data_IF_681645345448
#
_entry.id   IF_681645345448
#
_cell.length_a   1.000
_cell.length_b   1.000
_cell.length_c   1.000
_cell.angle_alpha   90.00
_cell.angle_beta   90.00
_cell.angle_gamma   90.00
#
_symmetry.space_group_name_H-M   'P 1'
#
loop_
_entity.id
_entity.type
_entity.pdbx_description
1 polymer ?
#
# COMPACT_ATOMS: atom_id res chain seq x y z
N UNK A 1 5.27 4.51 -22.70
CA UNK A 1 5.09 3.69 -21.24
C UNK A 1 5.07 4.33 -20.53
N UNK A 2 3.76 3.72 -19.47
CA UNK A 2 3.40 3.77 -18.63
C UNK A 2 4.21 3.15 -17.35
N UNK A 3 4.57 4.05 -16.65
CA UNK A 3 6.13 3.75 -15.55
C UNK A 3 5.05 3.10 -14.64
N UNK A 4 5.62 1.58 -13.76
CA UNK A 4 4.93 1.04 -12.98
C UNK A 4 5.16 1.36 -12.02
N UNK A 5 3.56 1.41 -11.13
CA UNK A 5 3.84 2.67 -9.76
C UNK A 5 4.82 2.40 -9.03
N UNK A 6 5.14 0.52 -9.10
CA UNK A 6 6.60 -0.19 -8.65
C UNK A 6 7.91 0.19 -9.03
N UNK A 7 8.16 0.95 -10.64
CA UNK A 7 9.28 0.73 -10.80
C UNK A 7 10.25 2.07 -10.77
N UNK A 8 11.55 1.23 -10.42
CA UNK A 8 12.19 2.15 -9.62
C UNK A 8 12.33 1.76 -7.72
N UNK A 9 11.96 1.01 -7.45
CA UNK A 9 12.20 0.76 -6.06
C UNK A 9 13.20 -0.08 -6.06
N UNK A 10 14.39 0.32 -6.00
CA UNK A 10 15.92 -0.71 -5.85
C UNK A 10 15.60 -0.52 -4.16
N UNK A 11 15.06 0.04 -3.65
CA UNK A 11 15.06 -0.09 -1.98
C UNK A 11 14.78 -1.27 -1.27
N UNK A 12 15.77 -1.34 0.19
CA UNK A 12 15.46 -2.26 1.39
C UNK A 12 16.63 -3.19 1.14
N UNK A 13 17.74 -2.62 1.17
CA UNK A 13 18.69 -3.25 2.03
C UNK A 13 18.31 -2.55 3.56
N UNK A 14 18.01 -3.51 4.10
CA UNK A 14 17.78 -3.55 5.30
C UNK A 14 18.92 -3.59 6.24
N UNK A 15 20.01 -3.37 6.04
CA UNK A 15 21.22 -3.52 7.24
C UNK A 15 21.02 -1.84 7.59
N UNK A 16 20.59 -0.71 7.90
CA UNK A 16 19.99 0.82 7.85
C UNK A 16 18.50 0.72 8.84
N UNK A 17 17.59 -0.23 8.61
CA UNK A 17 15.97 -0.23 8.90
C UNK A 17 15.55 0.36 8.26
N UNK A 18 13.88 0.66 8.38
CA UNK A 18 12.74 0.69 6.93
C UNK A 18 13.47 2.22 6.80
N UNK A 19 13.72 2.68 5.34
CA UNK A 19 14.18 3.97 4.88
C UNK A 19 12.88 5.00 5.20
N UNK A 20 13.39 6.44 5.17
CA UNK A 20 12.83 7.80 5.96
C UNK A 20 11.71 7.65 5.61
N UNK A 21 10.56 7.44 6.65
CA UNK A 21 9.08 7.51 6.51
C UNK A 21 8.54 8.78 5.59
N UNK A 22 9.64 10.15 6.09
CA UNK A 22 9.24 11.39 5.03
C UNK A 22 9.61 11.39 3.51
N UNK A 23 10.23 10.59 3.20
CA UNK A 23 10.62 9.82 1.54
C UNK A 23 9.51 9.34 1.25
N UNK A 24 8.85 8.67 1.93
CA UNK A 24 7.67 7.73 1.84
C UNK A 24 6.20 8.51 1.08
N UNK A 25 6.50 9.36 2.55
CA UNK A 25 4.96 10.21 2.37
C UNK A 25 5.32 11.05 1.25
N UNK A 26 5.99 11.61 0.75
CA UNK A 26 6.40 12.30 0.25
C UNK A 26 6.53 12.02 -1.28
N UNK A 27 6.75 10.85 -1.68
CA UNK A 27 6.85 10.28 -2.73
C UNK A 27 5.47 9.50 -3.31
N UNK A 28 3.99 9.11 -2.41
CA UNK A 28 3.27 8.64 -1.95
C UNK A 28 2.32 9.44 -2.63
N UNK A 29 2.44 11.04 -1.89
CA UNK A 29 1.58 12.18 -1.95
C UNK A 29 1.57 12.81 -3.36
N UNK A 30 2.63 12.75 -4.11
CA UNK A 30 3.34 13.14 -6.06
C UNK A 30 2.78 11.99 -6.76
N UNK A 31 2.27 10.64 -6.47
CA UNK A 31 1.78 10.04 -7.05
C UNK A 31 0.55 8.74 -7.14
N UNK A 32 -0.39 8.87 -5.86
CA UNK A 32 -1.33 8.36 -6.07
C UNK A 32 -2.57 9.23 -6.56
N UNK A 33 -2.48 9.47 -7.91
CA UNK A 33 -4.61 9.69 -8.03
C UNK A 33 -5.30 8.68 -7.39
N UNK A 34 -6.52 9.67 -6.56
CA UNK A 34 -7.82 9.03 -6.41
C UNK A 34 -8.54 7.83 -7.22
N UNK A 35 -8.36 8.64 -8.83
CA UNK A 35 -8.58 7.90 -9.60
C UNK A 35 -8.63 6.29 -9.92
N UNK A 36 -6.79 6.18 -10.06
CA UNK A 36 -6.11 4.88 -9.85
C UNK A 36 -6.55 4.55 -8.90
N UNK A 37 -6.44 4.65 -7.83
CA UNK A 37 -7.13 4.26 -6.44
C UNK A 37 -8.20 3.40 -6.80
N UNK A 38 -9.12 3.99 -7.02
CA UNK A 38 -10.61 3.36 -7.35
C UNK A 38 -10.57 2.26 -7.97
N UNK A 39 -9.63 2.63 -9.54
CA UNK A 39 -9.79 1.58 -10.04
C UNK A 39 -8.81 0.06 -9.87
N UNK A 40 -8.18 0.61 -9.06
CA UNK A 40 -7.30 -0.38 -8.68
C UNK A 40 -8.44 -1.87 -7.66
N UNK A 41 -9.55 -0.86 -6.82
CA UNK A 41 -10.40 -1.32 -5.88
C UNK A 41 -11.92 -1.84 -6.66
N UNK A 42 -12.37 -1.33 -7.65
CA UNK A 42 -13.26 -1.51 -8.27
C UNK A 42 -12.71 -2.96 -9.24
N UNK A 43 -11.89 -3.41 -9.13
CA UNK A 43 -11.06 -5.12 -9.50
C UNK A 43 -11.49 -5.78 -8.47
N UNK A 44 -11.62 -5.44 -7.12
CA UNK A 44 -11.65 -6.44 -6.02
C UNK A 44 -13.40 -6.13 -5.35
N UNK A 45 -14.12 -6.94 -5.12
CA UNK A 45 -15.59 -6.89 -4.44
C UNK A 45 -15.33 -6.41 -2.90
N UNK A 46 -14.05 -5.96 -2.59
CA UNK A 46 -14.06 -5.92 -1.06
C UNK A 46 -14.12 -4.45 -0.94
N UNK A 47 -14.27 -3.49 -0.02
CA UNK A 47 -14.74 -2.21 0.37
C UNK A 47 -13.12 -1.87 1.07
N UNK A 48 -13.02 -0.61 0.68
CA UNK A 48 -11.25 -0.28 1.18
C UNK A 48 -11.15 -0.40 2.60
N UNK A 49 -12.11 -0.41 3.75
CA UNK A 49 -12.13 -1.40 4.95
C UNK A 49 -11.61 -2.63 5.09
N UNK A 50 -12.37 -3.84 4.45
CA UNK A 50 -12.19 -4.74 4.38
C UNK A 50 -10.80 -4.83 4.29
N UNK A 51 -10.46 -4.61 3.05
CA UNK A 51 -9.21 -4.51 2.03
C UNK A 51 -8.14 -4.40 3.32
N UNK A 52 -7.85 -3.66 3.64
CA UNK A 52 -7.00 -3.40 5.35
C UNK A 52 -7.53 -4.36 6.60
N UNK A 53 -8.65 -4.99 6.63
CA UNK A 53 -9.25 -5.46 7.69
C UNK A 53 -9.61 -5.06 8.92
N UNK A 54 -10.50 -3.88 8.35
CA UNK A 54 -11.09 -3.34 9.12
C UNK A 54 -12.57 -3.03 8.99
N UNK A 55 -13.34 -2.83 9.74
CA UNK A 55 -14.94 -2.18 10.06
C UNK A 55 -15.19 -0.85 9.54
N UNK A 56 -15.89 -0.24 8.82
CA UNK A 56 -16.29 1.01 8.66
C UNK A 56 -16.43 1.98 9.16
N UNK A 57 -16.65 1.85 10.48
CA UNK A 57 -16.47 2.58 11.87
C UNK A 57 -14.77 2.95 12.15
N UNK A 58 -14.05 2.45 11.39
CA UNK A 58 -12.89 2.23 12.18
C UNK A 58 -12.22 3.73 12.25
N UNK A 59 -11.65 4.11 13.03
CA UNK A 59 -10.80 5.71 13.34
C UNK A 59 -9.58 5.61 12.26
N UNK A 60 -9.42 7.17 12.15
CA UNK A 60 -8.17 7.47 10.86
C UNK A 60 -6.65 6.59 11.83
N UNK A 61 -6.53 6.47 13.27
CA UNK A 61 -5.84 6.14 13.66
C UNK A 61 -5.67 4.37 13.37
N UNK A 62 -6.33 3.45 13.10
CA UNK A 62 -6.57 2.48 13.64
C UNK A 62 -6.47 2.05 11.87
N UNK A 63 -6.98 3.03 10.71
CA UNK A 63 -6.68 2.77 9.83
C UNK A 63 -5.50 2.94 9.14
N UNK A 64 -4.28 3.44 9.87
CA UNK A 64 -2.89 3.89 10.05
C UNK A 64 -2.36 2.78 10.41
N UNK A 65 -2.58 2.22 11.33
CA UNK A 65 -1.59 1.05 12.17
C UNK A 65 -2.16 -0.36 11.57
N UNK A 66 -3.46 -0.65 10.57
CA UNK A 66 -3.61 -1.73 10.07
C UNK A 66 -2.85 -1.86 8.74
N UNK A 67 -3.22 -0.29 7.18
CA UNK A 67 -2.52 -0.38 6.77
C UNK A 67 -0.58 -0.75 7.33
N UNK A 68 -0.01 -0.17 8.24
CA UNK A 68 1.55 -0.59 7.72
C UNK A 68 1.29 -2.00 8.38
N UNK A 69 0.78 -2.49 9.51
CA UNK A 69 0.78 -4.17 9.21
C UNK A 69 1.08 -4.60 8.14
N UNK A 70 -0.21 -4.58 7.54
CA UNK A 70 -0.49 -5.28 6.22
C UNK A 70 0.62 -5.38 5.29
N UNK A 71 1.00 -3.88 5.16
CA UNK A 71 2.01 -3.64 4.33
C UNK A 71 3.52 -4.46 4.30
N UNK A 72 3.66 -4.57 5.52
CA UNK A 72 4.71 -5.32 6.25
C UNK A 72 4.86 -6.70 5.83
N UNK A 73 3.05 -7.35 6.07
CA UNK A 73 3.26 -8.64 5.81
C UNK A 73 3.18 -9.28 4.14
N UNK A 74 2.73 -8.21 3.94
CA UNK A 74 2.71 -8.44 2.17
C UNK A 74 3.90 -7.71 1.34
N UNK A 75 4.76 -7.37 1.79
CA UNK A 75 6.14 -6.80 1.68
C UNK A 75 6.46 -7.93 0.46
N UNK A 76 6.65 -7.75 -0.77
CA UNK A 76 7.41 -8.37 -1.61
C UNK A 76 9.12 -9.04 -1.00
N UNK A 77 9.81 -8.19 -0.59
CA UNK A 77 10.90 -8.99 -0.18
C UNK A 77 10.86 -9.51 1.36
N UNK A 78 9.83 -9.76 1.79
CA UNK A 78 9.49 -10.73 3.00
C UNK A 78 8.65 -11.61 2.67
N UNK A 79 8.21 -11.68 1.19
CA UNK A 79 7.33 -12.69 0.58
C UNK A 79 8.15 -13.15 -0.94
N UNK A 80 9.57 -13.77 -1.22
CA UNK A 80 10.33 -14.02 -2.27
C UNK A 80 9.81 -15.32 -3.14
N UNK A 81 8.75 -16.05 -2.69
CA UNK A 81 8.47 -16.59 -2.87
C UNK A 81 6.88 -17.02 -3.31
N UNK A 82 6.20 -15.94 -3.21
CA UNK A 82 5.06 -15.18 -3.50
C UNK A 82 4.79 -14.24 -3.96
N UNK A 83 6.33 -13.08 -4.62
CA UNK A 83 6.32 -11.76 -5.13
C UNK A 83 5.05 -11.21 -5.70
N UNK A 84 4.92 -11.51 -6.82
CA UNK A 84 3.17 -11.54 -7.27
C UNK A 84 2.21 -10.96 -6.70
N UNK A 85 1.88 -11.99 -5.62
CA UNK A 85 1.02 -11.86 -4.73
C UNK A 85 0.70 -10.93 -3.92
N UNK A 86 2.36 -10.74 -3.49
CA UNK A 86 2.92 -9.76 -2.79
C UNK A 86 2.79 -8.32 -3.07
N UNK A 87 3.08 -8.14 -4.08
CA UNK A 87 2.74 -6.64 -5.02
C UNK A 87 1.61 -6.43 -5.24
N UNK A 88 0.73 -7.66 -5.77
CA UNK A 88 -0.82 -7.20 -5.90
C UNK A 88 -1.65 -6.84 -4.79
N UNK A 89 -1.17 -7.30 -3.32
CA UNK A 89 -2.12 -7.18 -2.18
C UNK A 89 -0.86 -5.72 -1.53
N UNK A 90 -0.14 -5.43 -1.60
CA UNK A 90 0.37 -4.13 -1.60
C UNK A 90 0.01 -2.92 -2.42
N UNK A 91 -0.22 -3.20 -3.30
CA UNK A 91 -1.04 -1.96 -4.38
C UNK A 91 -2.60 -1.80 -3.88
N UNK A 92 -3.25 -2.97 -3.61
CA UNK A 92 -4.88 -2.64 -2.93
C UNK A 92 -4.33 -1.79 -1.30
N UNK A 93 -3.67 -2.73 -0.72
CA UNK A 93 -3.74 -2.47 0.86
C UNK A 93 -3.08 -0.39 0.48
N UNK A 94 -2.09 -0.04 -0.50
CA UNK A 94 -2.04 1.24 -0.79
C UNK A 94 -3.12 1.83 -1.57
N UNK A 95 -3.91 1.34 -1.64
CA UNK A 95 -5.53 2.72 -2.70
C UNK A 95 -6.72 2.47 -1.45
N UNK A 96 -6.95 1.41 -0.63
CA UNK A 96 -7.39 1.66 0.26
C UNK A 96 -6.83 2.69 1.11
N UNK A 97 -5.86 2.52 1.47
CA UNK A 97 -5.35 3.80 2.72
C UNK A 97 -5.32 5.02 1.97
N UNK A 98 -4.87 5.29 0.56
CA UNK A 98 -5.35 6.42 -0.08
C UNK A 98 -6.47 6.77 -0.15
N UNK A 99 -7.67 6.41 -0.60
CA UNK A 99 -9.07 6.52 -0.47
C UNK A 99 -9.44 6.57 0.63
N UNK A 100 -9.10 6.25 2.03
CA UNK A 100 -9.71 6.41 3.69
C UNK A 100 -8.93 7.49 4.02
N UNK A 101 -7.91 7.95 3.72
CA UNK A 101 -6.98 9.34 4.42
C UNK A 101 -6.86 10.44 3.28
N UNK A 102 -6.98 10.52 2.44
CA UNK A 102 -6.96 11.61 1.55
C UNK A 102 -8.38 12.39 1.19
#
# INVERSE_FOLDING_TARGET
>A
MAKRFLEGYNTYDTSGGFGNARKWKQAFRQRMNKDEAKAILQETPQTPYEVLGLTPDATPEAIKKAFRQKIMQWHPDRNPDRKAEAEAMSRQLIAAYSLLTA
#
